data_IF_022327086255
#
_entry.id   IF_022327086255
#
_cell.length_a   1.000
_cell.length_b   1.000
_cell.length_c   1.000
_cell.angle_alpha   90.00
_cell.angle_beta   90.00
_cell.angle_gamma   90.00
#
_symmetry.space_group_name_H-M   'P 1'
#
loop_
_entity.id
_entity.type
_entity.pdbx_description
1 polymer ?
#
# COMPACT_ATOMS: atom_id res chain seq x y z
N UNK A 1 0.28 14.57 -0.61
CA UNK A 1 0.79 13.79 0.58
C UNK A 1 -1.10 13.24 0.60
N UNK A 2 -1.16 11.99 1.12
CA UNK A 2 -2.52 11.35 1.48
C UNK A 2 -2.05 10.28 2.87
N UNK A 3 -2.82 10.81 4.21
CA UNK A 3 -2.37 9.99 5.25
C UNK A 3 -3.82 9.78 5.87
N UNK A 4 -3.77 8.44 5.76
CA UNK A 4 -4.23 7.57 5.87
C UNK A 4 -5.90 7.98 5.12
N UNK A 5 -5.91 7.47 3.93
CA UNK A 5 -7.10 8.89 2.72
C UNK A 5 -8.29 7.50 2.61
N UNK A 6 -8.14 6.30 3.19
CA UNK A 6 -9.11 5.23 2.26
C UNK A 6 -9.59 4.20 4.26
N UNK A 7 -8.68 4.44 5.78
CA UNK A 7 -8.70 4.03 6.60
C UNK A 7 -10.42 3.88 7.07
N UNK A 8 -11.37 5.00 6.70
CA UNK A 8 -12.54 5.38 6.90
C UNK A 8 -13.40 4.11 6.01
N UNK A 9 -13.30 3.66 5.31
CA UNK A 9 -14.33 2.93 4.21
C UNK A 9 -14.47 1.53 4.09
N UNK A 10 -15.31 0.85 3.59
CA UNK A 10 -15.52 -0.73 3.48
C UNK A 10 -14.63 -0.87 2.81
N UNK A 11 -14.71 -2.29 2.34
CA UNK A 11 -13.70 -2.96 1.31
C UNK A 11 -14.06 -2.84 -0.01
N UNK A 12 -15.05 -2.68 -0.21
CA UNK A 12 -15.63 -2.25 -1.64
C UNK A 12 -15.55 -0.77 -2.46
N UNK A 13 -16.01 0.30 -1.25
CA UNK A 13 -15.39 1.54 -1.42
C UNK A 13 -14.15 1.80 -1.83
N UNK A 14 -13.30 1.29 -0.85
CA UNK A 14 -12.32 1.25 -0.15
C UNK A 14 -10.96 1.05 -1.87
N UNK A 15 -11.41 -0.07 -2.56
CA UNK A 15 -11.25 -0.68 -3.39
C UNK A 15 -11.27 0.45 -4.94
N UNK A 16 -12.72 0.86 -5.00
CA UNK A 16 -13.19 1.79 -5.85
C UNK A 16 -12.26 3.16 -5.68
N UNK A 17 -11.88 3.60 -4.33
CA UNK A 17 -11.48 4.82 -4.31
C UNK A 17 -10.19 4.59 -4.95
N UNK A 18 -8.97 3.70 -4.33
CA UNK A 18 -7.62 3.48 -4.80
C UNK A 18 -7.75 3.83 -5.90
N UNK A 19 -8.55 3.16 -7.08
CA UNK A 19 -8.40 3.02 -8.31
C UNK A 19 -8.42 4.65 -8.89
N UNK A 20 -9.86 5.45 -8.50
CA UNK A 20 -9.93 6.90 -9.00
C UNK A 20 -8.27 7.46 -8.09
N UNK A 21 -7.95 7.51 -7.25
CA UNK A 21 -6.93 8.04 -6.49
C UNK A 21 -5.89 7.46 -7.71
N UNK A 22 -5.53 6.75 -8.20
CA UNK A 22 -4.56 6.05 -9.16
C UNK A 22 -4.74 7.33 -10.46
N UNK A 23 -6.10 7.09 -11.10
CA UNK A 23 -6.20 7.73 -12.07
C UNK A 23 -6.27 9.64 -12.07
N UNK A 24 -6.81 9.96 -10.69
CA UNK A 24 -6.47 11.34 -10.52
C UNK A 24 -5.07 11.98 -10.60
N UNK A 25 -4.29 11.35 -9.96
CA UNK A 25 -3.10 11.37 -9.68
C UNK A 25 -2.26 11.12 -10.12
N UNK A 26 -2.36 10.88 -11.75
CA UNK A 26 -1.55 10.27 -12.67
C UNK A 26 -0.46 11.74 -12.83
N UNK A 27 0.84 11.05 -13.10
CA UNK A 27 1.76 12.54 -13.61
C UNK A 27 2.19 13.18 -12.41
N UNK A 28 1.90 12.31 -10.82
CA UNK A 28 2.34 13.67 -9.74
C UNK A 28 3.09 12.45 -8.64
N UNK A 29 3.88 13.19 -7.83
CA UNK A 29 4.49 12.36 -6.75
C UNK A 29 3.61 12.70 -6.02
N UNK A 30 3.24 11.19 -5.28
CA UNK A 30 2.03 10.74 -4.29
C UNK A 30 2.92 10.38 -2.49
N UNK A 31 2.91 10.41 -2.02
CA UNK A 31 3.09 10.02 -0.53
C UNK A 31 1.58 9.96 0.04
N UNK A 32 1.82 8.33 0.39
CA UNK A 32 0.93 7.89 0.90
C UNK A 32 1.80 7.24 2.23
N UNK A 33 0.35 7.69 3.34
CA UNK A 33 1.02 7.43 5.04
C UNK A 33 -0.11 6.22 5.15
N UNK A 34 -0.35 4.87 5.57
CA UNK A 34 -0.99 3.75 5.60
C UNK A 34 -0.90 2.69 6.82
N UNK A 35 -1.12 2.21 7.65
CA UNK A 35 -1.05 1.27 8.20
C UNK A 35 -1.49 0.37 7.98
N UNK A 36 -2.28 -0.27 6.89
CA UNK A 36 -2.45 -0.86 6.02
C UNK A 36 -1.93 -1.75 5.07
N UNK A 37 -1.47 -3.17 5.47
CA UNK A 37 -0.32 -3.44 3.90
C UNK A 37 -1.16 -3.80 3.13
N UNK A 38 -2.10 -3.82 2.91
CA UNK A 38 -2.75 -3.93 1.20
C UNK A 38 -3.07 -2.78 0.81
N UNK A 39 -2.63 -1.62 1.23
CA UNK A 39 -2.72 -0.36 0.50
C UNK A 39 -1.24 -0.05 0.16
N UNK A 40 -0.47 -0.35 0.79
CA UNK A 40 0.87 -0.08 0.67
C UNK A 40 1.33 -1.59 -0.42
N UNK A 41 0.92 -2.00 -0.21
CA UNK A 41 1.18 -3.32 -1.41
C UNK A 41 0.67 -3.39 -3.01
N UNK A 42 -1.04 -2.39 -2.67
CA UNK A 42 -1.44 -2.76 -4.39
C UNK A 42 -1.51 -0.60 -4.84
N UNK A 43 -0.94 0.05 -3.76
CA UNK A 43 -0.25 1.65 -4.81
C UNK A 43 1.09 1.94 -4.50
N UNK A 44 1.93 1.42 -3.40
CA UNK A 44 3.22 1.49 -3.61
C UNK A 44 4.05 1.11 -5.06
N UNK A 45 4.65 1.92 -5.88
CA UNK A 45 5.66 1.93 -6.60
C UNK A 45 6.86 2.12 -5.80
N UNK A 46 7.02 2.24 -4.43
CA UNK A 46 8.33 1.99 -3.29
C UNK A 46 7.46 1.73 -2.32
N UNK A 47 7.76 0.94 -1.49
CA UNK A 47 6.95 1.00 -0.26
C UNK A 47 8.63 1.39 0.93
N UNK A 48 8.21 2.20 1.59
CA UNK A 48 9.02 2.11 2.72
C UNK A 48 7.97 2.43 4.42
N UNK A 49 8.39 0.78 5.24
CA UNK A 49 8.44 0.46 6.36
C UNK A 49 8.98 1.28 7.48
N UNK A 50 8.05 1.82 8.34
CA UNK A 50 8.32 2.62 9.35
C UNK A 50 8.04 1.89 10.62
N UNK A 51 9.35 1.77 11.75
CA UNK A 51 9.09 0.88 13.09
C UNK A 51 10.15 1.75 14.51
N UNK A 52 10.06 1.26 15.25
CA UNK A 52 10.79 1.44 16.11
C UNK A 52 12.29 1.87 16.12
N UNK A 53 13.23 1.03 15.03
CA UNK A 53 14.20 0.96 14.51
C UNK A 53 14.37 2.21 13.29
N UNK A 54 13.30 2.65 13.09
CA UNK A 54 13.56 3.65 11.96
C UNK A 54 13.03 3.33 10.60
N UNK A 55 13.71 4.01 8.99
CA UNK A 55 12.74 3.34 8.02
C UNK A 55 13.53 1.97 7.14
N UNK A 56 12.76 1.01 6.81
CA UNK A 56 13.57 0.14 6.13
C UNK A 56 12.49 0.00 4.75
N UNK A 57 13.41 0.06 3.25
CA UNK A 57 12.64 -0.23 2.54
C UNK A 57 12.19 -1.63 2.11
N UNK A 58 10.87 -1.71 1.71
CA UNK A 58 10.52 -2.99 1.15
C UNK A 58 10.24 -3.29 -0.08
N UNK A 59 10.76 -4.38 -0.95
CA UNK A 59 10.01 -4.38 -2.30
C UNK A 59 8.50 -4.67 -2.67
N UNK A 60 8.35 -3.74 -3.86
CA UNK A 60 6.46 -3.99 -3.91
C UNK A 60 6.54 -5.02 -5.00
N UNK A 61 5.62 -5.35 -5.81
CA UNK A 61 5.25 -6.50 -6.36
C UNK A 61 5.75 -6.03 -7.72
N UNK A 62 5.58 -6.33 -8.97
CA UNK A 62 5.86 -6.39 -10.71
C UNK A 62 4.92 -5.94 -10.79
N UNK A 63 3.81 -6.27 -10.34
CA UNK A 63 2.03 -5.55 -11.45
C UNK A 63 2.34 -4.16 -11.26
N UNK A 64 1.46 -3.83 -12.63
CA UNK A 64 1.83 -2.66 -12.41
C UNK A 64 -0.12 -1.78 -11.29
N UNK A 65 0.11 -0.71 -11.21
CA UNK A 65 -0.86 0.00 -10.47
C UNK A 65 -1.70 0.73 -10.92
N UNK A 66 -2.88 0.67 -10.63
CA UNK A 66 -3.75 -0.24 -9.18
C UNK A 66 -3.43 -2.18 -9.68
N UNK A 67 -2.69 -2.50 -8.71
CA UNK A 67 -2.79 -3.84 -8.56
C UNK A 67 -4.50 -4.41 -8.09
N UNK A 68 -4.58 -6.08 -8.75
CA UNK A 68 -5.73 -6.47 -8.52
C UNK A 68 -5.45 -6.83 -6.99
N UNK A 69 -7.10 -6.57 -7.08
CA UNK A 69 -7.22 -7.46 -5.26
C UNK A 69 -6.77 -9.02 -4.97
N UNK A 70 -6.91 -9.57 -6.05
CA UNK A 70 -6.62 -11.01 -6.36
C UNK A 70 -5.06 -11.87 -6.79
N UNK A 71 -4.83 -10.38 -6.74
CA UNK A 71 -3.10 -10.67 -7.44
C UNK A 71 -2.21 -11.12 -6.83
N UNK A 72 -1.68 -12.54 -6.76
CA UNK A 72 -0.19 -13.37 -6.08
C UNK A 72 0.35 -12.39 -5.68
N UNK A 73 1.12 -12.24 -6.11
CA UNK A 73 2.17 -11.32 -5.68
C UNK A 73 2.00 -10.05 -4.87
N UNK A 74 0.72 -9.48 -4.92
CA UNK A 74 0.45 -8.38 -3.94
C UNK A 74 -0.15 -9.30 -2.70
N UNK A 75 -0.55 -9.96 -2.93
CA UNK A 75 -1.25 -10.81 -1.39
C UNK A 75 0.54 -11.17 -1.24
N UNK A 76 1.52 -11.64 -1.53
CA UNK A 76 2.29 -12.59 -0.75
C UNK A 76 3.08 -11.02 -0.40
N UNK A 77 3.36 -9.98 -1.13
CA UNK A 77 3.90 -8.64 -0.22
C UNK A 77 2.99 -8.08 0.77
N UNK A 78 1.54 -8.52 0.76
CA UNK A 78 0.76 -7.95 2.03
C UNK A 78 1.16 -9.09 3.36
N UNK A 79 1.34 -9.84 3.11
CA UNK A 79 2.00 -10.65 4.05
C UNK A 79 3.25 -10.84 4.63
N UNK A 80 4.09 -10.07 3.93
CA UNK A 80 5.49 -10.03 4.38
C UNK A 80 5.76 -8.91 5.01
N UNK A 81 4.79 -7.46 4.64
CA UNK A 81 4.82 -6.47 5.08
C UNK A 81 4.15 -6.70 6.60
N UNK A 82 3.10 -7.33 6.37
CA UNK A 82 2.13 -7.14 7.70
C UNK A 82 3.26 -8.66 8.96
N UNK A 83 3.86 -9.24 8.79
CA UNK A 83 4.82 -10.29 9.36
C UNK A 83 6.50 -8.99 10.02
N UNK A 84 6.73 -8.22 8.96
CA UNK A 84 7.23 -7.28 9.50
C UNK A 84 7.49 -6.24 10.21
N UNK A 85 6.13 -5.62 10.09
CA UNK A 85 5.27 -4.84 11.10
C UNK A 85 4.82 -5.64 12.27
N UNK A 86 4.71 -6.86 12.71
CA UNK A 86 4.25 -7.66 13.84
C UNK A 86 5.50 -7.89 14.52
N UNK A 87 6.54 -8.36 13.52
CA UNK A 87 7.89 -8.32 14.60
C UNK A 87 8.97 -7.38 15.13
N UNK A 88 8.48 -6.25 14.66
CA UNK A 88 8.92 -4.75 14.88
C UNK A 88 8.45 -3.77 16.37
N UNK A 89 7.19 -4.52 16.76
CA UNK A 89 6.52 -4.26 17.49
C UNK A 89 6.63 -4.76 18.67
#
# INVERSE_FOLDING_TARGET
>A
LLDEPFSALDAQTRAAMQELAVELLRGRTVLVVTHDPGEAARLGHAILVLTAGGVTPCPPPAAAIPRPVDDLETLQCQAALLRQLRDAA
#
